data_IF_567549580905
#
_entry.id   IF_567549580905
#
_cell.length_a   1.000
_cell.length_b   1.000
_cell.length_c   1.000
_cell.angle_alpha   90.00
_cell.angle_beta   90.00
_cell.angle_gamma   90.00
#
_symmetry.space_group_name_H-M   'P 1'
#
loop_
_entity.id
_entity.type
_entity.pdbx_description
1 polymer ?
#
# COMPACT_ATOMS: atom_id res chain seq x y z
N UNK A 1 -19.87 -10.57 11.61
CA UNK A 1 -19.17 -11.21 11.72
C UNK A 1 -20.00 -11.83 12.62
N UNK A 2 -19.61 -13.50 12.16
CA UNK A 2 -19.62 -14.32 13.44
C UNK A 2 -18.60 -14.63 13.51
N UNK A 3 -18.02 -15.29 14.66
CA UNK A 3 -16.98 -15.59 15.44
C UNK A 3 -16.72 -17.07 15.61
N UNK A 4 -16.09 -17.53 14.14
CA UNK A 4 -15.85 -19.20 14.43
C UNK A 4 -14.71 -19.73 14.84
N UNK A 5 -14.45 -20.76 15.26
CA UNK A 5 -13.57 -21.08 15.88
C UNK A 5 -12.06 -21.98 15.25
N UNK A 6 -13.08 -22.18 14.08
CA UNK A 6 -11.95 -23.23 12.97
C UNK A 6 -12.23 -23.20 11.28
N UNK A 7 -13.63 -22.48 11.05
CA UNK A 7 -13.75 -21.95 9.86
C UNK A 7 -13.42 -20.28 9.70
N UNK A 8 -13.11 -19.63 8.33
CA UNK A 8 -13.30 -18.57 8.36
C UNK A 8 -14.70 -18.02 8.59
N UNK A 9 -14.38 -16.51 8.91
CA UNK A 9 -15.38 -15.67 9.29
C UNK A 9 -16.22 -15.72 7.68
N UNK A 10 -17.39 -16.22 7.68
CA UNK A 10 -18.87 -15.95 6.64
C UNK A 10 -19.11 -14.62 6.15
N UNK A 11 -18.66 -14.65 4.53
CA UNK A 11 -19.26 -13.09 4.49
C UNK A 11 -20.90 -12.53 4.40
N UNK A 12 -21.13 -11.90 5.12
CA UNK A 12 -22.77 -11.99 4.84
C UNK A 12 -23.37 -11.25 3.68
N UNK A 13 -22.51 -10.47 3.03
CA UNK A 13 -22.56 -9.69 1.93
C UNK A 13 -21.38 -8.16 1.53
N UNK A 14 -21.75 -7.96 0.43
CA UNK A 14 -20.96 -6.83 0.17
C UNK A 14 -21.65 -5.63 -0.25
N UNK A 15 -21.22 -4.68 -0.11
CA UNK A 15 -21.49 -3.00 -0.25
C UNK A 15 -20.32 -2.72 -1.30
N UNK A 16 -20.51 -2.50 -2.73
CA UNK A 16 -19.59 -2.05 -3.81
C UNK A 16 -20.21 -0.57 -3.57
N UNK A 17 -19.52 0.42 -3.46
CA UNK A 17 -19.43 2.17 -3.96
C UNK A 17 -18.31 2.20 -5.13
N UNK A 18 -18.37 3.05 -6.10
CA UNK A 18 -17.67 3.07 -7.33
C UNK A 18 -16.98 4.53 -6.77
N UNK A 19 -15.95 4.32 -7.06
CA UNK A 19 -15.37 6.15 -7.26
C UNK A 19 -15.94 7.05 -7.81
N UNK A 20 -16.89 6.62 -9.07
CA UNK A 20 -18.05 7.50 -10.10
C UNK A 20 -19.22 7.72 -8.66
N UNK A 21 -19.66 7.01 -7.94
CA UNK A 21 -20.51 7.10 -7.05
C UNK A 21 -20.85 8.34 -5.72
N UNK A 22 -19.15 7.78 -5.58
CA UNK A 22 -18.41 9.12 -4.03
C UNK A 22 -18.23 10.81 -5.10
N UNK A 23 -17.74 10.57 -6.32
CA UNK A 23 -17.18 11.88 -6.63
C UNK A 23 -18.67 12.48 -6.98
N UNK A 24 -19.77 12.01 -7.69
CA UNK A 24 -20.81 12.65 -8.03
C UNK A 24 -21.58 12.85 -6.22
N UNK A 25 -21.15 12.92 -5.30
CA UNK A 25 -21.66 13.63 -4.19
C UNK A 25 -20.59 14.04 -3.62
N UNK A 26 -20.68 15.75 -3.38
CA UNK A 26 -19.05 16.27 -3.23
C UNK A 26 -18.91 16.13 -1.15
N UNK A 27 -20.22 15.60 -0.80
CA UNK A 27 -20.35 15.03 0.59
C UNK A 27 -19.67 13.91 1.10
N UNK A 28 -19.75 13.10 -0.25
CA UNK A 28 -19.51 11.94 0.19
C UNK A 28 -21.01 10.81 0.10
N UNK A 29 -21.16 9.86 0.51
CA UNK A 29 -22.36 8.30 0.52
C UNK A 29 -22.84 8.87 1.96
N UNK A 30 -24.03 8.87 2.61
CA UNK A 30 -24.63 8.66 3.45
C UNK A 30 -25.62 7.91 3.62
N UNK A 31 -26.11 6.61 4.01
CA UNK A 31 -27.13 5.96 3.64
C UNK A 31 -27.20 4.42 3.58
N UNK A 32 -28.76 3.89 3.71
CA UNK A 32 -28.88 2.57 3.32
C UNK A 32 -28.36 2.20 2.45
N UNK A 33 -27.03 1.04 2.17
CA UNK A 33 -26.67 0.77 1.04
C UNK A 33 -27.12 -0.93 1.16
N UNK A 34 -27.55 -1.63 0.60
CA UNK A 34 -27.93 -2.66 0.57
C UNK A 34 -26.86 -3.96 -0.09
N UNK A 35 -26.72 -5.00 0.78
CA UNK A 35 -26.09 -6.18 0.51
C UNK A 35 -26.18 -7.30 -0.73
N UNK A 36 -25.63 -7.18 -1.33
CA UNK A 36 -25.31 -8.14 -2.63
C UNK A 36 -24.59 -9.28 -1.89
N UNK A 37 -24.56 -10.54 -2.63
CA UNK A 37 -24.11 -12.15 -2.37
C UNK A 37 -22.64 -11.55 -2.44
N UNK A 38 -21.51 -12.35 -2.03
CA UNK A 38 -20.26 -12.37 -2.23
C UNK A 38 -19.83 -13.60 -2.71
N UNK A 39 -19.39 -13.61 -4.21
CA UNK A 39 -19.31 -14.49 -4.58
C UNK A 39 -17.15 -14.53 -4.47
N UNK A 40 -16.84 -15.47 -3.77
CA UNK A 40 -15.31 -15.74 -3.62
C UNK A 40 -14.71 -15.30 -5.23
N UNK A 41 -14.90 -15.52 -6.57
CA UNK A 41 -15.13 -16.06 -7.72
C UNK A 41 -14.78 -14.62 -8.32
N UNK A 42 -15.84 -13.86 -8.00
CA UNK A 42 -15.32 -11.95 -8.36
C UNK A 42 -14.59 -11.22 -7.40
N UNK A 43 -14.49 -11.70 -6.45
CA UNK A 43 -13.40 -10.40 -5.26
C UNK A 43 -11.97 -11.17 -6.34
N UNK A 44 -11.70 -10.36 -7.32
CA UNK A 44 -10.13 -11.03 -8.47
C UNK A 44 -9.21 -9.35 -8.03
N UNK A 45 -7.99 -9.29 -7.75
CA UNK A 45 -7.35 -8.83 -7.40
C UNK A 45 -6.09 -9.17 -8.29
N UNK A 46 -5.21 -7.95 -8.76
CA UNK A 46 -3.81 -8.54 -8.83
C UNK A 46 -3.55 -8.06 -10.50
N UNK A 47 -2.22 -8.17 -11.13
CA UNK A 47 -1.94 -8.30 -12.31
C UNK A 47 -0.88 -9.61 -12.74
N UNK A 48 -0.98 -9.91 -13.78
CA UNK A 48 -0.40 -11.34 -13.79
C UNK A 48 0.31 -10.93 -15.46
N UNK A 49 2.15 -10.94 -15.24
CA UNK A 49 3.17 -10.67 -16.45
C UNK A 49 2.67 -12.13 -17.21
N UNK A 50 2.54 -11.76 -18.61
CA UNK A 50 2.70 -13.02 -19.28
C UNK A 50 3.50 -12.65 -21.02
N UNK A 51 3.50 -13.19 -21.43
CA UNK A 51 4.53 -13.33 -23.09
C UNK A 51 3.68 -14.36 -23.81
N UNK A 52 2.92 -14.09 -24.63
CA UNK A 52 2.51 -14.73 -25.87
C UNK A 52 2.97 -14.68 -27.12
N UNK A 53 3.59 -15.94 -27.70
CA UNK A 53 3.96 -16.01 -28.76
C UNK A 53 3.59 -16.72 -29.93
N UNK A 54 3.09 -16.14 -30.80
CA UNK A 54 2.84 -17.28 -32.10
C UNK A 54 3.96 -17.95 -32.73
N UNK A 55 4.88 -19.16 -32.70
CA UNK A 55 5.64 -19.64 -33.43
C UNK A 55 5.66 -20.53 -34.55
N UNK A 56 5.92 -19.89 -36.12
CA UNK A 56 5.81 -21.06 -37.15
C UNK A 56 6.52 -21.95 -36.69
N UNK A 57 5.74 -23.44 -36.90
CA UNK A 57 6.27 -24.63 -37.13
C UNK A 57 6.73 -25.18 -38.47
N UNK A 58 7.27 -26.21 -38.79
CA UNK A 58 7.46 -27.01 -39.68
C UNK A 58 6.58 -27.71 -40.33
N UNK A 59 5.27 -28.52 -39.37
CA UNK A 59 3.83 -28.83 -39.72
C UNK A 59 2.03 -27.75 -39.12
N UNK A 60 2.87 -27.43 -38.01
CA UNK A 60 1.89 -26.43 -37.13
C UNK A 60 2.35 -25.42 -36.57
N UNK A 61 1.78 -24.19 -36.54
CA UNK A 61 1.87 -22.93 -35.66
C UNK A 61 2.35 -23.42 -34.31
N UNK A 62 2.46 -22.81 -33.25
CA UNK A 62 2.87 -23.07 -31.73
C UNK A 62 2.50 -21.98 -31.31
N UNK A 63 1.29 -21.46 -30.35
CA UNK A 63 1.38 -20.66 -29.54
C UNK A 63 2.05 -20.96 -28.00
N UNK A 64 3.04 -20.49 -28.06
CA UNK A 64 3.82 -20.51 -26.48
C UNK A 64 3.16 -19.07 -25.65
N UNK A 65 3.08 -19.43 -24.60
CA UNK A 65 2.28 -18.83 -23.39
C UNK A 65 3.44 -18.81 -22.10
N UNK A 66 4.72 -17.87 -22.04
CA UNK A 66 5.12 -17.95 -21.24
C UNK A 66 4.52 -17.20 -19.47
N UNK A 67 4.63 -17.42 -18.41
CA UNK A 67 4.04 -17.20 -17.18
C UNK A 67 4.94 -17.00 -16.52
N UNK A 68 5.25 -15.39 -16.58
CA UNK A 68 6.59 -14.89 -15.36
C UNK A 68 6.45 -14.67 -14.19
N UNK A 69 5.32 -13.84 -13.77
CA UNK A 69 5.16 -13.34 -12.58
C UNK A 69 3.55 -12.72 -12.65
N UNK A 70 3.36 -12.98 -11.32
CA UNK A 70 1.67 -11.23 -10.97
C UNK A 70 2.60 -11.19 -9.51
N UNK A 71 1.81 -9.94 -9.45
CA UNK A 71 1.66 -8.76 -8.20
C UNK A 71 -0.06 -8.72 -7.88
N UNK A 72 0.33 -7.94 -6.49
CA UNK A 72 -0.64 -7.86 -5.78
C UNK A 72 -1.93 -8.63 -5.47
N UNK A 73 -2.07 -10.32 -5.88
CA UNK A 73 -2.83 -11.29 -5.68
C UNK A 73 -3.61 -11.02 -4.61
N UNK A 74 -5.05 -11.38 -4.29
CA UNK A 74 -5.93 -11.16 -3.47
C UNK A 74 -5.21 -12.28 -2.72
N UNK A 75 -4.88 -12.49 -1.09
CA UNK A 75 -4.28 -12.97 -0.20
C UNK A 75 -6.03 -13.62 0.25
N UNK A 76 -5.62 -15.27 0.00
CA UNK A 76 -6.46 -16.18 0.08
C UNK A 76 -6.10 -17.09 1.11
N UNK A 77 -4.99 -16.71 1.86
CA UNK A 77 -4.84 -17.46 3.06
C UNK A 77 -4.84 -16.56 4.71
N UNK A 78 -5.43 -17.79 5.70
CA UNK A 78 -5.15 -16.79 6.84
C UNK A 78 -4.04 -16.07 7.34
N UNK A 79 -2.74 -16.49 6.80
CA UNK A 79 -1.12 -16.26 7.07
C UNK A 79 -1.16 -14.27 6.26
N UNK A 80 -2.45 -13.99 5.54
CA UNK A 80 -2.09 -12.56 4.53
C UNK A 80 -1.41 -12.60 3.37
N UNK A 81 -1.34 -14.20 2.93
CA UNK A 81 -0.89 -14.87 1.73
C UNK A 81 -1.61 -15.67 0.56
N UNK A 82 -1.09 -16.10 -0.36
CA UNK A 82 -1.73 -17.16 -0.89
C UNK A 82 -0.61 -18.19 -1.67
N UNK A 83 -0.81 -19.30 -1.73
CA UNK A 83 0.23 -20.50 -2.64
C UNK A 83 -0.21 -20.60 -4.21
N UNK A 84 0.05 -19.58 -4.87
CA UNK A 84 -1.01 -19.16 -5.80
C UNK A 84 -0.06 -20.33 -7.01
N UNK A 85 -1.08 -20.82 -7.88
CA UNK A 85 -0.02 -21.59 -9.51
C UNK A 85 -1.01 -21.18 -10.44
N UNK A 86 -0.91 -21.32 -11.63
CA UNK A 86 -1.38 -20.75 -12.81
C UNK A 86 -1.87 -22.13 -13.69
N UNK A 87 -2.87 -21.94 -14.13
CA UNK A 87 -3.60 -22.79 -15.19
C UNK A 87 -3.94 -22.57 -16.43
N UNK A 88 -3.16 -22.85 -17.63
CA UNK A 88 -3.45 -22.69 -19.06
C UNK A 88 -3.87 -23.46 -19.34
N UNK A 89 -5.15 -23.01 -20.17
CA UNK A 89 -6.25 -23.39 -21.17
C UNK A 89 -6.14 -23.54 -22.43
N UNK A 90 -6.24 -23.96 -23.51
CA UNK A 90 -6.55 -24.24 -24.91
C UNK A 90 -6.97 -25.15 -25.60
N UNK A 91 -7.92 -25.24 -26.36
CA UNK A 91 -8.20 -25.95 -27.07
C UNK A 91 -8.99 -27.76 -26.71
N UNK A 92 -8.99 -27.92 -25.30
CA UNK A 92 -9.03 -28.65 -24.16
C UNK A 92 -8.25 -29.37 -23.43
N UNK A 93 -6.69 -28.49 -23.93
CA UNK A 93 -5.59 -29.25 -23.34
C UNK A 93 -5.32 -28.23 -22.12
N UNK A 94 -4.69 -28.48 -20.90
CA UNK A 94 -4.72 -27.87 -19.45
C UNK A 94 -2.95 -28.09 -19.04
N UNK A 95 -2.75 -26.94 -18.40
CA UNK A 95 -1.26 -27.29 -18.20
C UNK A 95 -0.91 -26.14 -17.35
N UNK A 96 -0.34 -26.61 -15.76
CA UNK A 96 -0.56 -26.02 -14.84
C UNK A 96 0.90 -25.52 -14.35
N UNK A 97 1.23 -24.48 -13.67
CA UNK A 97 2.26 -24.09 -13.39
C UNK A 97 3.16 -24.80 -12.18
N UNK A 98 4.37 -24.73 -11.72
CA UNK A 98 4.37 -25.28 -10.38
C UNK A 98 3.73 -24.13 -9.05
N UNK A 99 3.56 -24.79 -8.02
CA UNK A 99 2.77 -23.84 -7.34
C UNK A 99 3.96 -22.88 -5.88
N UNK A 100 3.72 -21.77 -5.86
CA UNK A 100 4.83 -20.64 -5.08
C UNK A 100 4.19 -20.46 -3.76
N UNK A 101 4.97 -20.60 -2.39
CA UNK A 101 4.15 -20.96 -1.47
C UNK A 101 4.57 -19.53 -0.71
N UNK A 102 3.08 -18.89 -0.24
CA UNK A 102 3.17 -17.96 0.74
C UNK A 102 3.38 -16.65 -0.15
N UNK A 103 2.78 -16.14 -0.90
CA UNK A 103 3.16 -15.28 -2.00
C UNK A 103 2.29 -14.46 -2.53
N UNK A 104 1.70 -12.97 -2.51
CA UNK A 104 1.34 -12.34 -3.41
C UNK A 104 1.73 -11.81 -4.80
N UNK A 105 2.92 -11.64 -4.52
CA UNK A 105 3.70 -11.06 -5.50
C UNK A 105 4.64 -12.94 -6.55
N UNK A 106 4.52 -13.94 -6.69
CA UNK A 106 4.70 -15.03 -7.12
C UNK A 106 5.65 -14.77 -8.46
N UNK A 107 6.56 -15.54 -8.89
CA UNK A 107 7.24 -15.43 -9.92
C UNK A 107 7.60 -17.28 -10.18
N UNK A 108 7.00 -17.57 -11.64
CA UNK A 108 6.85 -19.10 -12.33
C UNK A 108 7.74 -18.72 -13.00
N UNK A 109 8.13 -18.26 -13.89
CA UNK A 109 9.10 -17.86 -15.19
C UNK A 109 9.20 -19.70 -15.85
N UNK A 110 7.55 -20.18 -16.35
CA UNK A 110 7.70 -21.52 -17.13
C UNK A 110 7.02 -20.94 -18.35
N UNK A 111 7.28 -21.64 -19.25
CA UNK A 111 6.55 -21.70 -20.24
C UNK A 111 5.93 -22.76 -20.84
N UNK A 112 4.93 -22.55 -21.50
CA UNK A 112 3.65 -23.50 -21.85
C UNK A 112 3.67 -23.38 -23.62
N UNK A 113 3.38 -24.63 -24.44
CA UNK A 113 3.67 -24.13 -25.93
C UNK A 113 2.44 -25.69 -25.77
N UNK A 114 1.33 -24.65 -26.83
CA UNK A 114 0.27 -25.65 -27.22
C UNK A 114 0.37 -25.37 -28.87
N UNK A 115 -0.49 -27.13 -29.74
CA UNK A 115 -0.26 -26.58 -30.99
C UNK A 115 -1.52 -25.56 -31.72
N UNK A 116 -1.31 -24.50 -32.26
CA UNK A 116 -2.41 -24.16 -33.59
C UNK A 116 -2.92 -25.05 -34.45
N UNK A 117 -4.03 -25.36 -34.23
CA UNK A 117 -4.92 -26.62 -35.11
C UNK A 117 -5.97 -25.34 -36.17
N UNK A 118 -6.00 -25.58 -37.19
CA UNK A 118 -6.93 -24.65 -38.27
C UNK A 118 -8.74 -25.25 -37.66
N UNK A 119 -9.66 -24.55 -37.28
CA UNK A 119 -10.90 -24.97 -36.66
C UNK A 119 -11.07 -25.17 -34.58
N UNK A 120 -9.44 -24.80 -34.01
CA UNK A 120 -9.03 -25.09 -32.53
C UNK A 120 -9.98 -23.67 -32.11
N UNK A 121 -10.01 -24.46 -30.76
CA UNK A 121 -10.78 -22.95 -29.77
C UNK A 121 -10.12 -21.83 -30.09
N UNK A 122 -10.96 -20.80 -30.25
CA UNK A 122 -10.58 -18.97 -30.43
C UNK A 122 -10.06 -18.93 -29.41
N UNK A 123 -9.82 -19.05 -28.15
CA UNK A 123 -9.04 -18.65 -27.00
C UNK A 123 -8.64 -19.19 -26.26
N UNK A 124 -7.51 -18.48 -25.52
CA UNK A 124 -6.33 -19.06 -24.76
C UNK A 124 -6.81 -18.91 -23.53
N UNK A 125 -7.14 -19.56 -22.40
CA UNK A 125 -7.65 -18.86 -21.31
C UNK A 125 -6.46 -18.74 -20.32
N UNK A 126 -6.38 -18.22 -18.99
CA UNK A 126 -4.96 -17.99 -18.16
C UNK A 126 -5.33 -18.02 -17.06
N UNK A 127 -5.40 -18.51 -16.10
CA UNK A 127 -6.19 -18.51 -14.69
C UNK A 127 -5.04 -18.68 -13.56
N UNK A 128 -5.23 -17.42 -12.71
CA UNK A 128 -4.79 -17.86 -11.64
C UNK A 128 -5.34 -18.77 -10.42
N UNK A 129 -4.99 -19.09 -9.78
CA UNK A 129 -5.56 -19.76 -8.69
C UNK A 129 -4.41 -19.90 -7.33
N UNK A 130 -5.40 -20.22 -5.96
CA UNK A 130 -4.58 -20.19 -4.78
C UNK A 130 -4.84 -21.85 -4.64
N UNK A 131 -3.21 -22.55 -4.44
CA UNK A 131 -3.48 -23.90 -3.69
C UNK A 131 -3.38 -24.19 -2.14
N UNK A 132 -5.08 -25.11 -2.40
CA UNK A 132 -5.04 -25.49 -0.61
C UNK A 132 -4.92 -26.83 -0.54
N UNK A 133 -4.55 -27.17 0.38
CA UNK A 133 -4.23 -28.75 0.86
C UNK A 133 -5.36 -29.36 1.26
N UNK A 134 -6.11 -28.61 2.16
CA UNK A 134 -7.37 -29.02 2.53
C UNK A 134 -8.69 -28.52 1.91
N UNK A 135 -8.95 -27.69 1.57
CA UNK A 135 -10.27 -26.92 0.88
C UNK A 135 -10.04 -27.23 -0.47
N UNK A 136 -11.32 -26.68 -1.18
CA UNK A 136 -10.95 -26.56 -2.90
C UNK A 136 -9.93 -25.36 -3.08
N UNK A 137 -9.10 -25.17 -4.22
CA UNK A 137 -8.56 -24.18 -4.45
C UNK A 137 -9.46 -22.67 -4.72
N UNK A 138 -9.07 -21.92 -3.85
CA UNK A 138 -9.59 -20.53 -4.28
C UNK A 138 -9.10 -19.78 -6.11
N UNK A 139 -9.81 -19.51 -6.57
CA UNK A 139 -9.97 -18.61 -7.81
C UNK A 139 -9.45 -17.00 -7.39
N UNK A 140 -8.00 -16.80 -8.24
CA UNK A 140 -7.90 -15.62 -7.89
C UNK A 140 -7.94 -14.88 -9.39
N UNK A 141 -8.36 -15.01 -10.49
CA UNK A 141 -8.87 -14.54 -11.33
C UNK A 141 -8.63 -15.03 -12.54
N UNK A 142 -8.96 -14.29 -13.82
CA UNK A 142 -8.09 -14.96 -15.23
C UNK A 142 -7.65 -13.74 -16.25
N UNK A 143 -7.40 -13.84 -17.47
CA UNK A 143 -6.97 -13.73 -18.46
C UNK A 143 -7.56 -14.05 -19.73
N UNK A 144 -8.12 -14.01 -20.62
CA UNK A 144 -8.48 -14.53 -21.67
C UNK A 144 -8.05 -13.81 -23.23
N UNK A 145 -7.13 -14.65 -24.19
CA UNK A 145 -6.46 -13.79 -25.16
C UNK A 145 -7.53 -14.33 -26.46
N UNK A 146 -7.93 -13.62 -27.48
CA UNK A 146 -8.14 -14.08 -28.32
C UNK A 146 -6.71 -14.82 -29.42
N UNK A 147 -6.83 -16.06 -30.08
CA UNK A 147 -6.01 -16.29 -30.65
C UNK A 147 -5.78 -15.75 -31.96
N UNK A 148 -6.94 -15.50 -32.32
CA UNK A 148 -7.20 -14.45 -33.81
C UNK A 148 -6.35 -13.21 -33.54
N UNK A 149 -6.49 -12.57 -32.08
CA UNK A 149 -5.53 -11.39 -32.48
C UNK A 149 -4.03 -11.37 -32.23
N UNK A 150 -3.81 -12.91 -31.83
CA UNK A 150 -2.56 -13.54 -31.26
C UNK A 150 -1.95 -13.72 -33.02
N UNK A 151 -2.99 -14.28 -34.14
CA UNK A 151 -2.24 -14.11 -35.27
C UNK A 151 -1.95 -13.15 -35.87
N UNK A 152 -2.56 -12.19 -35.55
CA UNK A 152 -2.25 -10.66 -35.79
C UNK A 152 -0.85 -10.31 -35.41
N UNK A 153 -1.20 -10.07 -34.59
CA UNK A 153 0.40 -9.00 -33.27
C UNK A 153 1.48 -9.98 -33.67
N UNK A 154 1.48 -11.56 -33.68
CA UNK A 154 2.39 -12.14 -33.53
C UNK A 154 3.05 -12.79 -32.39
N UNK A 155 3.25 -11.32 -31.53
CA UNK A 155 3.97 -11.60 -29.67
C UNK A 155 3.53 -10.04 -29.33
N UNK A 156 2.61 -10.75 -27.91
CA UNK A 156 2.43 -9.96 -26.90
C UNK A 156 2.97 -10.15 -25.57
N UNK A 157 3.47 -9.19 -24.69
CA UNK A 157 3.97 -9.40 -23.58
C UNK A 157 3.64 -8.04 -23.18
N UNK A 158 2.93 -8.24 -21.56
CA UNK A 158 2.75 -7.33 -20.68
C UNK A 158 2.23 -7.38 -19.18
N UNK A 159 2.02 -6.49 -18.63
CA UNK A 159 0.89 -7.00 -16.98
C UNK A 159 -0.68 -6.82 -17.87
N UNK A 160 -1.51 -8.01 -17.14
CA UNK A 160 -2.44 -8.42 -17.40
C UNK A 160 -3.36 -7.95 -15.94
N UNK A 161 -4.51 -7.62 -16.46
CA UNK A 161 -5.44 -6.91 -14.99
C UNK A 161 -6.22 -8.38 -14.76
N UNK A 162 -6.39 -9.15 -13.74
CA UNK A 162 -7.03 -10.14 -13.87
C UNK A 162 -8.17 -9.62 -13.69
N UNK A 163 -9.25 -10.52 -14.05
CA UNK A 163 -10.94 -10.68 -14.32
C UNK A 163 -11.56 -11.38 -13.27
N UNK A 164 -12.46 -11.25 -12.89
CA UNK A 164 -13.41 -12.40 -12.68
C UNK A 164 -14.38 -13.42 -13.23
N UNK A 165 -14.93 -14.72 -12.95
CA UNK A 165 -15.42 -15.23 -13.60
C UNK A 165 -16.99 -14.86 -14.02
N UNK A 166 -17.42 -14.56 -15.31
CA UNK A 166 -18.38 -14.17 -15.04
C UNK A 166 -19.42 -15.35 -15.60
N UNK A 167 -18.73 -16.48 -16.06
CA UNK A 167 -20.14 -17.19 -16.61
C UNK A 167 -21.00 -17.76 -15.55
N UNK A 168 -21.04 -17.73 -13.89
CA UNK A 168 -21.46 -17.96 -13.13
C UNK A 168 -22.35 -17.11 -12.45
N UNK A 169 -23.33 -16.65 -13.67
CA UNK A 169 -24.67 -15.52 -13.61
C UNK A 169 -25.47 -16.55 -12.70
N UNK A 170 -25.66 -15.98 -11.31
CA UNK A 170 -26.93 -15.95 -10.35
C UNK A 170 -27.97 -16.87 -10.30
N UNK A 171 -28.47 -17.47 -9.23
CA UNK A 171 -29.56 -17.77 -8.75
C UNK A 171 -29.65 -16.49 -7.77
N UNK A 172 -30.48 -15.61 -7.23
CA UNK A 172 -30.94 -14.55 -6.74
C UNK A 172 -31.59 -15.14 -5.57
N UNK A 173 -30.96 -15.65 -4.26
CA UNK A 173 -31.34 -16.02 -2.85
C UNK A 173 -31.34 -15.34 -1.94
N UNK A 174 -32.74 -14.17 -2.26
CA UNK A 174 -32.89 -13.83 -0.68
C UNK A 174 -32.65 -12.26 -0.67
N UNK A 175 -33.30 -11.99 0.42
CA UNK A 175 -32.93 -10.61 0.99
C UNK A 175 -31.97 -10.11 2.01
N UNK A 176 -30.61 -10.36 1.58
CA UNK A 176 -29.09 -10.39 2.92
C UNK A 176 -29.10 -8.92 3.60
N UNK A 177 -30.07 -7.97 3.53
CA UNK A 177 -30.55 -7.08 4.13
C UNK A 177 -29.50 -5.84 3.71
N UNK A 178 -29.53 -5.14 4.26
CA UNK A 178 -28.72 -3.39 4.33
C UNK A 178 -27.80 -2.93 5.24
N UNK A 179 -26.72 -2.62 4.91
CA UNK A 179 -25.81 -1.67 5.53
C UNK A 179 -25.93 -0.37 5.63
N UNK A 180 -25.57 0.61 7.04
CA UNK A 180 -25.41 1.72 6.71
C UNK A 180 -24.32 2.31 6.84
N UNK A 181 -23.99 3.09 5.78
CA UNK A 181 -22.94 3.76 5.67
C UNK A 181 -22.44 5.23 5.66
N UNK A 182 -21.12 6.02 5.89
CA UNK A 182 -21.40 6.98 5.60
C UNK A 182 -19.51 7.15 5.43
N UNK A 183 -19.87 7.60 3.81
CA UNK A 183 -18.08 7.54 3.64
C UNK A 183 -17.86 8.13 2.56
N UNK A 184 -16.80 9.49 3.00
CA UNK A 184 -16.23 10.21 2.01
C UNK A 184 -14.66 9.98 1.68
N UNK A 185 -14.79 10.69 0.11
CA UNK A 185 -13.85 10.80 -0.92
C UNK A 185 -13.29 11.95 -0.74
N UNK A 186 -11.95 11.79 -0.69
CA UNK A 186 -11.22 13.31 -0.34
C UNK A 186 -9.96 12.87 -1.67
N UNK A 187 -9.78 13.86 -2.81
CA UNK A 187 -8.96 13.80 -3.70
C UNK A 187 -7.59 14.62 -3.33
N UNK A 188 -6.20 14.37 -3.26
CA UNK A 188 -5.36 15.07 -3.08
C UNK A 188 -4.30 15.11 -4.09
N UNK A 189 -4.39 15.93 -4.97
CA UNK A 189 -3.46 16.23 -6.05
C UNK A 189 -2.02 16.93 -5.30
N UNK A 190 -1.13 16.22 -5.58
CA UNK A 190 0.35 16.87 -5.23
C UNK A 190 0.75 17.21 -6.68
N UNK A 191 0.64 18.51 -6.60
CA UNK A 191 1.41 18.94 -7.38
C UNK A 191 3.40 18.92 -7.66
N UNK A 192 3.63 18.97 -9.17
CA UNK A 192 5.06 19.26 -9.09
C UNK A 192 5.81 20.53 -8.50
N UNK A 193 7.27 19.83 -7.49
CA UNK A 193 7.98 21.18 -6.82
C UNK A 193 7.76 22.06 -7.11
N UNK A 194 8.04 22.23 -8.69
CA UNK A 194 7.90 23.51 -9.36
C UNK A 194 6.97 24.23 -9.02
N UNK A 195 5.68 24.17 -8.60
CA UNK A 195 4.72 24.69 -8.48
C UNK A 195 4.75 25.69 -7.28
N UNK A 196 5.47 24.97 -6.15
CA UNK A 196 5.46 25.35 -5.07
C UNK A 196 6.77 26.13 -4.66
N UNK A 197 7.58 26.48 -5.38
CA UNK A 197 8.90 27.07 -4.84
C UNK A 197 8.64 28.87 -4.95
N UNK A 198 7.28 29.76 -5.81
CA UNK A 198 7.45 30.66 -5.04
C UNK A 198 6.54 30.30 -3.68
N UNK A 199 6.30 30.02 -2.93
CA UNK A 199 5.90 30.00 -1.29
C UNK A 199 7.35 29.62 -0.58
N UNK A 200 8.11 28.46 -1.40
CA UNK A 200 9.35 28.45 -0.65
C UNK A 200 9.71 29.76 -0.64
N UNK A 201 10.00 30.42 -1.60
CA UNK A 201 11.38 31.49 -1.80
C UNK A 201 10.53 32.37 -0.42
N UNK A 202 9.57 32.32 -0.51
CA UNK A 202 8.63 33.43 0.43
C UNK A 202 9.23 33.08 1.83
N UNK A 203 9.13 32.47 1.99
CA UNK A 203 9.02 31.10 3.79
C UNK A 203 10.94 31.23 3.78
N UNK A 204 11.95 31.12 2.86
CA UNK A 204 13.16 31.11 3.26
C UNK A 204 13.55 32.78 2.91
N UNK A 205 13.12 33.47 2.49
CA UNK A 205 13.64 34.83 2.69
C UNK A 205 12.90 35.20 3.87
N UNK A 206 11.99 34.63 4.52
CA UNK A 206 11.25 35.63 5.88
C UNK A 206 12.64 34.75 6.98
N UNK A 207 12.75 33.77 6.94
CA UNK A 207 13.71 33.28 7.77
C UNK A 207 14.95 33.82 7.67
N UNK A 208 15.51 33.49 6.53
CA UNK A 208 16.92 34.46 6.75
C UNK A 208 17.19 35.80 6.57
N UNK A 209 16.15 36.73 6.85
CA UNK A 209 15.98 38.10 7.44
C UNK A 209 14.96 38.43 8.87
N UNK A 210 15.10 36.92 9.13
CA UNK A 210 14.25 36.91 11.02
C UNK A 210 13.43 38.31 10.88
N UNK A 211 13.89 38.28 12.61
CA UNK A 211 12.90 39.90 12.59
C UNK A 211 12.56 41.18 12.33
N UNK A 212 13.52 41.24 11.16
CA UNK A 212 14.12 42.47 10.12
C UNK A 212 12.90 42.09 8.71
N UNK A 213 12.10 41.00 9.00
CA UNK A 213 11.62 40.49 8.00
C UNK A 213 9.93 41.26 7.52
N UNK A 214 9.68 42.20 6.79
CA UNK A 214 8.37 42.82 6.75
C UNK A 214 7.32 41.34 6.61
N UNK A 215 7.91 39.94 6.10
CA UNK A 215 6.91 39.16 6.10
C UNK A 215 6.53 38.64 7.51
N UNK A 216 5.18 38.08 7.57
CA UNK A 216 4.51 37.44 8.21
C UNK A 216 3.82 35.97 8.51
N UNK A 217 4.61 34.89 8.01
CA UNK A 217 4.35 34.04 6.85
C UNK A 217 4.28 33.13 7.88
N UNK A 218 5.51 33.20 8.85
CA UNK A 218 5.50 31.96 10.18
C UNK A 218 4.72 32.33 11.35
N UNK A 219 4.66 33.42 11.65
CA UNK A 219 3.78 33.70 12.78
C UNK A 219 2.36 33.64 12.26
N UNK A 220 2.04 33.61 10.88
CA UNK A 220 0.49 33.87 10.65
C UNK A 220 0.43 32.03 10.33
N UNK A 221 1.24 31.27 10.08
CA UNK A 221 1.33 29.79 9.91
C UNK A 221 0.66 29.76 11.11
N UNK A 222 1.50 29.42 12.23
CA UNK A 222 1.15 29.60 13.77
C UNK A 222 0.52 29.65 14.34
N UNK A 223 -0.25 30.91 13.88
CA UNK A 223 -1.61 31.59 14.44
C UNK A 223 -2.73 30.54 13.69
N UNK A 224 -2.39 30.28 12.48
CA UNK A 224 -3.80 29.63 11.63
C UNK A 224 -3.79 27.73 12.25
N UNK A 225 -2.45 27.46 12.38
CA UNK A 225 -2.46 25.97 12.91
C UNK A 225 -3.37 25.66 13.90
N UNK A 226 -4.13 24.91 13.61
CA UNK A 226 -4.68 24.24 14.91
C UNK A 226 -4.32 23.40 16.04
N UNK A 227 -4.61 23.02 17.15
CA UNK A 227 -3.87 22.03 17.78
C UNK A 227 -3.24 21.16 17.37
N UNK A 228 -3.88 20.03 16.83
CA UNK A 228 -4.20 19.00 16.32
C UNK A 228 -3.20 18.50 15.07
N UNK A 229 -3.40 19.61 13.95
CA UNK A 229 -1.82 19.63 13.42
C UNK A 229 -0.46 20.12 13.24
N UNK A 230 -0.67 20.88 15.00
CA UNK A 230 0.59 21.17 14.63
C UNK A 230 2.03 20.61 14.94
N UNK A 231 2.00 19.13 15.35
CA UNK A 231 2.91 18.59 15.17
C UNK A 231 3.75 18.21 13.11
N UNK A 232 2.39 17.95 12.74
CA UNK A 232 2.59 17.77 11.08
C UNK A 232 3.03 19.07 11.21
N UNK A 233 2.51 20.31 10.74
CA UNK A 233 3.05 21.80 10.50
C UNK A 233 4.84 22.04 10.93
N UNK A 234 4.99 21.94 11.65
CA UNK A 234 6.20 21.67 12.21
C UNK A 234 7.00 20.47 11.71
N UNK A 235 6.91 19.67 11.54
CA UNK A 235 7.42 18.07 10.94
C UNK A 235 8.01 18.56 9.34
N UNK A 236 6.66 19.24 8.99
CA UNK A 236 7.04 19.47 7.30
C UNK A 236 7.76 20.72 7.19
N UNK A 237 7.68 21.70 8.27
CA UNK A 237 9.10 23.15 7.54
C UNK A 237 10.09 23.12 8.33
N UNK A 238 10.44 21.86 9.56
CA UNK A 238 11.56 21.72 9.53
C UNK A 238 12.19 20.75 8.30
N UNK A 239 11.52 19.80 7.92
CA UNK A 239 11.76 19.02 6.47
C UNK A 239 12.45 19.91 5.67
N UNK A 240 11.37 21.13 5.09
CA UNK A 240 11.70 22.03 4.31
C UNK A 240 13.21 23.01 4.80
N UNK A 241 13.21 23.16 5.54
CA UNK A 241 14.62 24.25 5.78
C UNK A 241 15.59 23.47 6.11
N UNK A 242 15.79 22.05 6.78
CA UNK A 242 16.27 21.04 6.62
C UNK A 242 17.00 21.02 5.09
N UNK A 243 16.12 20.64 4.23
CA UNK A 243 16.86 20.46 2.66
C UNK A 243 17.15 22.37 2.00
N UNK A 244 16.72 23.29 2.75
CA UNK A 244 17.19 24.86 2.32
C UNK A 244 18.77 25.17 3.29
N UNK A 245 18.86 24.19 3.89
CA UNK A 245 20.44 24.59 5.00
C UNK A 245 20.11 25.68 6.38
N UNK A 246 18.86 25.92 6.07
CA UNK A 246 18.00 26.95 7.00
C UNK A 246 17.73 26.68 8.24
N UNK A 247 17.81 25.72 8.60
CA UNK A 247 16.91 24.99 9.80
C UNK A 247 17.06 25.63 10.97
N UNK A 248 18.56 26.10 11.42
CA UNK A 248 18.81 26.63 12.48
C UNK A 248 18.56 28.42 12.72
N UNK A 249 18.35 28.78 11.28
CA UNK A 249 17.86 30.26 11.68
C UNK A 249 16.20 30.08 11.47
N UNK A 250 15.62 28.71 11.02
CA UNK A 250 14.44 28.79 11.51
C UNK A 250 14.12 28.87 12.63
N UNK A 251 14.37 27.78 13.41
CA UNK A 251 14.71 27.68 15.09
C UNK A 251 14.82 28.41 15.87
N UNK A 252 15.99 29.64 15.17
CA UNK A 252 16.00 30.89 16.04
C UNK A 252 15.13 32.26 15.78
N UNK A 253 14.39 31.74 14.68
CA UNK A 253 12.98 32.75 14.51
C UNK A 253 11.69 32.51 15.22
N UNK A 254 11.50 30.96 15.24
CA UNK A 254 10.60 30.33 15.87
C UNK A 254 10.54 30.99 17.58
N UNK A 255 11.70 30.69 18.01
CA UNK A 255 12.16 30.83 19.77
C UNK A 255 12.29 32.47 19.86
N UNK A 256 12.58 33.40 18.91
CA UNK A 256 12.42 35.16 19.11
C UNK A 256 11.33 34.84 18.91
N UNK A 257 9.73 34.61 18.31
CA UNK A 257 8.97 34.48 18.54
C UNK A 257 7.75 34.19 19.57
N UNK A 258 8.12 33.76 19.54
CA UNK A 258 8.04 32.65 21.50
C UNK A 258 8.20 33.65 22.31
N UNK A 259 9.43 33.69 22.93
CA UNK A 259 10.21 34.39 23.40
C UNK A 259 9.26 36.12 23.63
N UNK A 260 8.80 36.57 22.63
CA UNK A 260 8.12 37.78 22.28
C UNK A 260 6.88 37.89 22.73
N UNK A 261 5.93 36.49 22.33
CA UNK A 261 4.36 36.30 22.63
C UNK A 261 4.33 35.87 24.32
N UNK A 262 5.28 35.05 25.14
CA UNK A 262 5.25 35.12 26.09
C UNK A 262 5.62 35.59 27.29
N UNK A 263 4.36 36.20 28.30
CA UNK A 263 4.18 37.38 29.22
C UNK A 263 4.84 36.46 30.34
N UNK A 264 4.56 35.04 30.53
CA UNK A 264 4.87 34.58 31.64
C UNK A 264 6.21 33.67 31.60
N UNK A 265 7.14 33.60 32.53
CA UNK A 265 8.04 32.59 32.28
C UNK A 265 8.40 31.08 32.36
N UNK A 266 7.20 31.03 32.86
CA UNK A 266 6.65 29.24 33.31
C UNK A 266 5.56 28.86 32.61
N UNK A 267 5.70 29.61 31.13
CA UNK A 267 4.82 29.21 30.18
C UNK A 267 5.47 29.07 28.88
N UNK A 268 6.42 29.32 29.06
CA UNK A 268 7.72 29.23 27.84
C UNK A 268 7.87 27.70 27.38
N UNK A 269 7.54 27.66 26.56
CA UNK A 269 8.02 26.75 25.71
C UNK A 269 7.51 25.24 25.92
N UNK A 270 6.51 25.29 26.36
CA UNK A 270 5.17 24.26 26.83
C UNK A 270 5.07 23.13 25.19
N UNK A 271 5.02 22.02 25.37
CA UNK A 271 4.93 21.03 24.56
C UNK A 271 3.91 20.90 23.56
N UNK A 272 3.15 22.46 23.56
CA UNK A 272 1.88 22.43 22.61
C UNK A 272 2.08 24.11 21.45
N UNK A 273 3.50 24.29 21.35
CA UNK A 273 3.56 25.80 20.69
C UNK A 273 4.61 25.29 19.47
N UNK A 274 4.64 25.71 18.42
CA UNK A 274 5.50 25.65 17.16
C UNK A 274 6.81 25.77 17.10
N UNK A 275 7.57 26.05 18.30
CA UNK A 275 8.84 26.09 18.81
C UNK A 275 9.08 24.82 19.36
N UNK A 276 8.50 24.48 20.14
CA UNK A 276 8.72 23.04 21.00
C UNK A 276 8.53 21.92 19.78
N UNK A 277 7.53 22.04 19.25
CA UNK A 277 7.35 20.85 18.39
C UNK A 277 8.45 20.63 17.08
N UNK A 278 8.67 22.26 16.59
CA UNK A 278 9.66 21.98 15.68
C UNK A 278 11.33 21.76 16.03
N UNK A 279 12.09 22.02 17.77
CA UNK A 279 12.54 21.50 18.07
C UNK A 279 12.73 19.95 18.62
N UNK A 280 11.28 19.64 18.91
CA UNK A 280 11.31 18.03 18.91
C UNK A 280 11.39 17.70 17.79
N UNK A 281 10.99 18.05 16.44
CA UNK A 281 11.15 17.05 15.04
C UNK A 281 12.60 17.25 15.21
N UNK A 282 13.61 18.29 15.48
CA UNK A 282 15.01 18.34 15.20
C UNK A 282 16.12 17.58 15.93
N UNK A 283 15.37 17.64 17.10
CA UNK A 283 16.06 16.32 17.53
C UNK A 283 16.05 14.91 17.57
N UNK A 284 15.07 14.45 16.89
CA UNK A 284 14.54 13.49 16.24
C UNK A 284 15.49 13.07 15.13
N UNK A 285 15.18 13.83 14.31
CA UNK A 285 16.07 14.58 12.78
C UNK A 285 17.98 13.82 13.34
N UNK A 286 18.38 14.99 13.95
CA UNK A 286 19.75 14.77 14.56
C UNK A 286 20.00 13.93 15.23
N UNK A 287 19.28 13.74 16.50
CA UNK A 287 19.70 12.69 17.41
C UNK A 287 19.44 11.43 16.62
N UNK A 288 18.96 10.86 16.18
CA UNK A 288 18.43 9.51 16.12
C UNK A 288 19.62 8.98 15.27
N UNK A 289 20.95 9.75 14.28
CA UNK A 289 21.74 9.53 13.72
C UNK A 289 22.49 8.98 15.29
N UNK A 290 22.64 9.97 16.19
CA UNK A 290 23.53 9.71 17.32
C UNK A 290 23.01 8.94 18.39
N UNK A 291 21.79 8.11 18.67
CA UNK A 291 21.45 7.19 18.84
C UNK A 291 21.76 6.13 18.34
N UNK A 292 21.45 5.73 17.15
CA UNK A 292 21.94 4.67 16.39
C UNK A 292 23.46 4.59 15.96
N UNK A 293 24.50 5.44 16.30
CA UNK A 293 25.63 5.27 16.36
C UNK A 293 26.48 4.60 17.71
N UNK A 294 26.13 5.34 19.09
CA UNK A 294 25.98 5.37 20.10
C UNK A 294 25.41 3.69 20.84
N UNK A 295 23.88 3.56 20.53
CA UNK A 295 23.34 2.79 21.64
C UNK A 295 22.86 1.67 20.57
N UNK A 296 23.12 2.10 18.87
CA UNK A 296 22.84 0.65 18.07
C UNK A 296 23.29 -0.52 18.25
N UNK A 297 24.98 -0.58 18.28
CA UNK A 297 25.50 -1.91 18.40
C UNK A 297 25.27 -2.67 19.71
N UNK A 298 25.29 -1.77 20.87
CA UNK A 298 25.04 -2.32 22.42
C UNK A 298 23.70 -3.54 22.07
N UNK A 299 22.47 -2.29 21.74
CA UNK A 299 21.25 -2.76 21.50
C UNK A 299 21.08 -4.43 20.69
N UNK A 300 21.87 -4.40 19.38
CA UNK A 300 21.88 -5.38 18.47
C UNK A 300 22.38 -6.32 19.56
N UNK A 301 23.64 -6.29 20.20
CA UNK A 301 24.36 -7.27 20.71
C UNK A 301 23.46 -7.79 21.75
N UNK A 302 22.55 -6.99 22.39
CA UNK A 302 21.24 -7.93 23.60
C UNK A 302 20.81 -8.70 22.84
N UNK A 303 20.17 -8.02 21.61
CA UNK A 303 18.88 -9.10 21.06
C UNK A 303 19.81 -10.10 20.35
N UNK A 304 21.14 -10.32 19.45
CA UNK A 304 21.87 -11.33 19.18
C UNK A 304 21.85 -12.60 20.29
N UNK A 305 22.63 -12.21 21.94
CA UNK A 305 23.12 -12.93 22.64
C UNK A 305 21.76 -13.83 23.40
N UNK A 306 20.43 -13.48 23.20
CA UNK A 306 19.40 -13.58 23.58
C UNK A 306 18.96 -14.08 25.18
N UNK A 307 20.04 -13.36 25.96
CA UNK A 307 20.37 -13.73 27.53
C UNK A 307 19.13 -13.41 27.75
N UNK A 308 19.25 -13.52 29.25
CA UNK A 308 18.08 -12.88 29.89
C UNK A 308 18.45 -11.54 30.47
N UNK A 309 17.78 -10.35 30.21
CA UNK A 309 18.15 -9.24 30.41
C UNK A 309 17.19 -8.82 31.92
N UNK A 310 17.92 -9.00 33.29
CA UNK A 310 16.99 -8.17 34.31
C UNK A 310 16.92 -6.71 34.50
N UNK A 311 15.93 -6.13 34.39
CA UNK A 311 15.97 -4.59 34.91
C UNK A 311 15.88 -4.05 36.20
N UNK A 312 15.93 -5.25 37.02
CA UNK A 312 15.19 -4.95 38.41
C UNK A 312 16.56 -5.52 39.22
N UNK A 313 17.76 -4.50 39.84
CA UNK A 313 18.53 -5.19 40.48
C UNK A 313 18.29 -6.01 41.60
N UNK A 314 17.00 -6.12 42.33
CA UNK A 314 16.58 -6.86 43.43
C UNK A 314 16.08 -8.47 42.86
N UNK A 315 16.43 -8.63 41.31
CA UNK A 315 15.66 -9.82 41.02
C UNK A 315 16.96 -10.36 39.90
N UNK A 316 18.07 -10.00 40.10
CA UNK A 316 19.38 -10.44 39.57
C UNK A 316 19.68 -11.69 40.50
N UNK A 317 19.92 -12.57 39.59
CA UNK A 317 20.55 -14.01 40.23
C UNK A 317 22.05 -13.72 39.96
N UNK A 318 22.60 -14.07 41.40
CA UNK A 318 24.10 -13.77 41.94
C UNK A 318 24.98 -14.64 41.22
N UNK A 319 24.54 -15.35 40.21
CA UNK A 319 25.15 -16.41 39.59
C UNK A 319 26.39 -16.50 38.36
N UNK A 320 25.93 -15.27 37.61
CA UNK A 320 26.72 -14.94 36.50
C UNK A 320 27.70 -13.85 36.34
N UNK A 321 28.26 -13.66 37.91
CA UNK A 321 29.34 -12.85 38.15
C UNK A 321 30.28 -13.74 37.78
N UNK A 322 31.06 -13.96 36.58
CA UNK A 322 32.24 -15.02 36.39
C UNK A 322 32.71 -14.36 34.86
#
# INVERSE_FOLDING_TARGET
MDEDALSRDDVIGKVCLTRDTLASHPKGFSGWARLTEVDPDEEVQGEIHLRLEVVPGTRACRLRCSVLEARDLAPKDRNGASDPFVRVRYNGRTQETSIVKKSCYPRWNETFEFELEEGAADALCVEAWDWDLVSRNDFLGKVVFSVQQLWVTQREEGWFRLQPDQSKSRRDKGNLGSLQLEVRLWDQTVLPSGCYQPLVQLLCREVKLGSQSPGQLIPLIEETTSTECRQDVATNLLKLFLGQGLAKDFLDLLFQLELGRTSEANTLFRSNSLASKSMESFLKVAGMRYLHGVLGPIIDRVFEEKKYVELDPSKVEVKDVG
#
